data_IF_819010488718
#
_entry.id   IF_819010488718
#
_cell.length_a   1.000
_cell.length_b   1.000
_cell.length_c   1.000
_cell.angle_alpha   90.00
_cell.angle_beta   90.00
_cell.angle_gamma   90.00
#
_symmetry.space_group_name_H-M   'P 1'
#
loop_
_entity.id
_entity.type
_entity.pdbx_description
1 polymer ?
#
# COMPACT_ATOMS: atom_id res chain seq x y z
N UNK A 1 14.20 2.29 -4.92
CA UNK A 1 12.99 3.44 -5.11
C UNK A 1 12.20 3.03 -3.47
N UNK A 2 11.93 4.17 -3.03
CA UNK A 2 11.22 4.02 -1.48
C UNK A 2 9.82 4.18 -1.92
N UNK A 3 9.12 2.81 -1.64
CA UNK A 3 7.71 2.46 -2.17
C UNK A 3 6.57 2.12 -0.89
N UNK A 4 5.75 2.90 -0.72
CA UNK A 4 5.55 3.23 0.09
C UNK A 4 3.98 1.79 -0.04
N UNK A 5 3.63 0.32 0.77
CA UNK A 5 1.90 -0.38 1.10
C UNK A 5 1.05 0.92 1.61
N UNK A 6 -0.17 1.25 1.02
CA UNK A 6 -1.07 1.73 1.27
C UNK A 6 -2.25 0.51 1.85
N UNK A 7 -2.15 -0.40 2.25
CA UNK A 7 -2.67 -1.59 3.39
C UNK A 7 -1.51 -2.78 2.98
N UNK A 8 -2.50 -3.75 4.44
CA UNK A 8 -1.67 -5.28 4.60
C UNK A 8 -2.50 -6.00 4.39
N UNK A 9 -3.03 -6.12 3.46
CA UNK A 9 -3.79 -7.31 2.29
C UNK A 9 -2.81 -8.50 1.92
N UNK A 10 -3.08 -9.47 2.02
CA UNK A 10 -2.27 -10.60 1.64
C UNK A 10 -1.47 -10.29 0.30
N UNK A 11 -2.41 -9.52 -0.07
CA UNK A 11 -2.12 -9.11 -2.13
C UNK A 11 -1.06 -8.13 -1.75
N UNK A 12 -1.03 -6.95 -1.35
CA UNK A 12 -0.38 -6.18 -0.90
C UNK A 12 1.29 -6.98 0.12
N UNK A 13 1.19 -7.68 1.08
CA UNK A 13 2.18 -8.28 1.28
C UNK A 13 3.10 -9.33 0.52
N UNK A 14 2.59 -9.79 -0.39
CA UNK A 14 3.22 -10.43 -1.86
C UNK A 14 3.74 -9.76 -2.45
N UNK A 15 3.14 -8.44 -3.13
CA UNK A 15 3.24 -7.43 -3.70
C UNK A 15 5.25 -6.91 -3.25
N UNK A 16 5.16 -6.04 -1.77
CA UNK A 16 6.25 -5.88 -1.10
C UNK A 16 7.27 -6.89 -1.08
N UNK A 17 7.12 -8.14 -0.94
CA UNK A 17 8.24 -9.47 -0.37
C UNK A 17 8.82 -9.37 -2.18
N UNK A 18 8.11 -9.17 -3.76
CA UNK A 18 8.49 -9.45 -4.80
C UNK A 18 9.47 -7.77 -5.05
N UNK A 19 9.23 -6.56 -4.61
CA UNK A 19 9.66 -5.49 -4.90
C UNK A 19 11.03 -5.59 -4.04
N UNK A 20 10.55 -5.89 -2.41
CA UNK A 20 11.97 -6.38 -1.82
C UNK A 20 12.57 -7.01 -2.34
N UNK A 21 12.53 -8.23 -2.84
CA UNK A 21 13.92 -8.70 -3.83
C UNK A 21 14.36 -8.50 -5.07
N UNK A 22 14.09 -7.18 -5.69
CA UNK A 22 14.11 -6.42 -6.74
C UNK A 22 15.43 -4.88 -6.14
N UNK A 23 15.26 -5.26 -4.92
CA UNK A 23 15.95 -3.80 -4.30
C UNK A 23 15.17 -2.95 -4.10
N UNK A 24 13.86 -2.85 -4.30
CA UNK A 24 13.28 -1.70 -3.32
C UNK A 24 13.17 -1.64 -1.99
N UNK A 25 12.99 -0.66 -1.49
CA UNK A 25 12.87 0.05 -0.04
C UNK A 25 11.52 0.06 -0.21
N UNK A 26 10.74 -0.88 0.84
CA UNK A 26 9.39 -0.95 1.10
C UNK A 26 9.20 -0.22 2.63
N UNK A 27 8.38 0.74 2.50
CA UNK A 27 8.02 1.62 3.54
C UNK A 27 6.11 0.97 4.42
N UNK A 28 6.52 0.09 5.79
CA UNK A 28 5.18 -0.16 6.14
C UNK A 28 4.51 0.22 6.58
N UNK A 29 4.72 1.66 7.17
CA UNK A 29 4.49 2.67 8.35
C UNK A 29 3.07 3.23 8.31
N UNK A 30 2.65 3.08 7.21
CA UNK A 30 1.07 3.42 6.50
C UNK A 30 0.52 2.96 7.47
N UNK A 31 0.25 1.71 8.39
CA UNK A 31 -0.39 0.82 8.30
C UNK A 31 -0.97 1.08 9.94
N UNK A 32 -2.40 0.48 10.31
CA UNK A 32 -3.02 0.83 11.22
C UNK A 32 -2.42 -0.38 12.07
N UNK A 33 -2.18 0.17 13.43
CA UNK A 33 -1.87 -1.60 14.78
C UNK A 33 -3.08 -1.84 14.40
N UNK A 34 -2.22 -3.74 14.21
CA UNK A 34 -3.76 -4.78 14.65
C UNK A 34 -4.95 -4.66 15.89
N UNK A 35 -3.99 -4.14 16.84
CA UNK A 35 -5.32 -3.50 17.83
C UNK A 35 -5.90 -2.81 17.63
N UNK A 36 -5.86 -1.75 16.82
CA UNK A 36 -6.58 -0.33 16.50
C UNK A 36 -6.32 0.11 14.99
N UNK A 37 -7.10 -0.93 13.89
CA UNK A 37 -7.33 -0.60 13.06
C UNK A 37 -7.77 0.90 12.13
N UNK A 38 -7.89 2.01 13.17
CA UNK A 38 -7.85 3.08 12.77
C UNK A 38 -6.81 4.44 13.34
N UNK A 39 -6.35 3.64 14.03
CA UNK A 39 -4.66 4.60 14.04
C UNK A 39 -3.40 4.16 13.55
N UNK A 40 -3.61 5.17 12.44
CA UNK A 40 -2.08 5.54 11.39
C UNK A 40 -1.03 5.67 12.56
N UNK A 41 0.13 5.21 12.56
CA UNK A 41 1.15 5.41 13.37
C UNK A 41 1.53 6.35 13.07
N UNK A 42 1.50 7.51 12.16
CA UNK A 42 1.92 8.80 11.84
C UNK A 42 0.86 9.79 12.79
N UNK A 43 -0.05 9.05 13.11
CA UNK A 43 -1.48 9.93 13.97
C UNK A 43 -0.74 9.83 16.20
N UNK A 44 0.27 8.66 15.98
CA UNK A 44 0.25 7.96 17.30
C UNK A 44 1.20 8.61 17.64
N UNK A 45 2.34 8.12 16.77
CA UNK A 45 3.74 8.36 16.70
C UNK A 45 4.68 9.37 16.50
N UNK A 46 3.56 9.79 15.75
CA UNK A 46 4.22 11.61 14.65
C UNK A 46 5.48 11.13 13.79
N UNK A 47 5.06 9.74 13.22
CA UNK A 47 6.08 9.41 12.33
C UNK A 47 5.55 8.68 10.89
N UNK A 48 5.30 9.72 10.20
CA UNK A 48 4.77 9.86 8.49
C UNK A 48 5.60 9.22 7.44
N UNK A 49 5.64 7.99 7.17
CA UNK A 49 6.07 7.22 6.22
C UNK A 49 6.29 8.26 4.89
N UNK A 50 5.19 9.80 4.77
CA UNK A 50 5.10 10.19 3.30
C UNK A 50 6.05 11.66 3.51
N UNK A 51 6.32 11.63 4.98
CA UNK A 51 7.07 12.74 5.48
C UNK A 51 8.60 12.96 5.43
N UNK A 52 8.88 11.23 5.46
CA UNK A 52 9.84 11.13 4.95
C UNK A 52 10.69 10.65 3.54
N UNK A 53 9.53 10.79 3.12
CA UNK A 53 9.81 10.55 1.80
C UNK A 53 9.14 9.04 1.14
N UNK A 54 8.51 8.84 -0.11
CA UNK A 54 8.57 7.96 -0.74
C UNK A 54 8.18 8.38 -2.45
N UNK A 55 8.88 7.82 -2.94
CA UNK A 55 8.97 7.92 -4.58
C UNK A 55 7.26 7.10 -5.07
N UNK A 56 7.11 6.15 -4.56
CA UNK A 56 5.52 5.56 -5.47
C UNK A 56 4.66 5.45 -4.07
N UNK A 57 3.46 5.25 -4.57
CA UNK A 57 2.63 4.52 -3.06
C UNK A 57 2.03 3.69 -3.88
N UNK A 58 1.70 2.22 -3.17
CA UNK A 58 1.15 0.81 -4.26
C UNK A 58 -0.33 0.21 -3.41
N UNK A 59 -1.46 0.59 -4.00
CA UNK A 59 -2.36 -0.29 -3.28
C UNK A 59 -2.65 -1.47 -3.89
N UNK A 60 -2.64 -2.61 -3.66
CA UNK A 60 -2.75 -3.92 -3.79
C UNK A 60 -4.13 -4.41 -3.55
N UNK A 61 -5.40 -4.56 -4.55
CA UNK A 61 -6.59 -4.40 -4.27
C UNK A 61 -6.85 -6.18 -4.52
N UNK A 62 -7.46 -6.85 -3.75
CA UNK A 62 -7.96 -8.09 -3.77
C UNK A 62 -9.05 -8.52 -4.80
N UNK A 63 -9.70 -7.51 -4.70
CA UNK A 63 -10.74 -7.06 -5.79
C UNK A 63 -11.03 -5.69 -6.26
N UNK A 64 -11.21 -5.50 -7.89
CA UNK A 64 -11.02 -4.40 -8.35
C UNK A 64 -12.13 -3.36 -8.01
N UNK A 65 -13.37 -3.36 -7.25
CA UNK A 65 -13.97 -2.66 -6.62
C UNK A 65 -14.02 -2.46 -4.81
N UNK A 66 -12.60 -2.97 -4.46
CA UNK A 66 -12.40 -2.25 -3.21
C UNK A 66 -12.15 -1.34 -2.85
N UNK A 67 -12.88 -0.42 -1.79
CA UNK A 67 -12.17 0.78 -1.46
C UNK A 67 -11.27 1.13 -1.34
N UNK A 68 -10.64 2.10 -1.55
CA UNK A 68 -8.94 3.08 -1.80
C UNK A 68 -8.65 2.48 -0.15
N UNK A 69 -7.88 2.57 0.77
CA UNK A 69 -7.52 2.31 1.71
C UNK A 69 -7.16 3.94 2.34
N UNK A 70 -7.25 4.01 3.98
CA UNK A 70 -6.83 5.31 3.70
C UNK A 70 -5.32 6.05 3.80
N UNK A 71 -4.65 4.90 3.49
CA UNK A 71 -3.01 5.37 3.03
C UNK A 71 -3.45 5.86 1.70
N UNK A 72 -4.08 5.06 0.70
CA UNK A 72 -3.84 5.88 -0.69
C UNK A 72 -4.21 7.40 -0.98
N UNK A 73 -5.34 7.80 -0.17
CA UNK A 73 -5.89 9.17 -0.07
C UNK A 73 -4.87 10.04 0.77
N UNK A 74 -4.08 9.59 1.80
CA UNK A 74 -2.84 10.37 2.38
C UNK A 74 -1.95 10.55 1.48
N UNK A 75 -1.43 9.67 0.40
CA UNK A 75 -0.29 9.32 -0.42
C UNK A 75 -0.71 10.72 -1.19
N UNK A 76 -1.89 10.50 -2.15
CA UNK A 76 -2.68 11.27 -3.27
C UNK A 76 -2.52 12.96 -2.63
N UNK A 77 -2.89 12.86 -1.32
CA UNK A 77 -2.67 14.78 -0.58
C UNK A 77 -1.87 14.88 -0.27
N UNK A 78 -0.38 14.03 0.15
CA UNK A 78 1.38 14.72 -0.40
C UNK A 78 1.79 14.75 -1.51
N UNK A 79 0.77 14.27 -2.54
CA UNK A 79 1.48 14.31 -4.23
C UNK A 79 2.51 13.35 -4.81
N UNK A 80 2.33 11.94 -3.55
CA UNK A 80 2.91 11.05 -4.14
C UNK A 80 2.14 10.27 -5.49
N UNK A 81 3.02 9.76 -6.43
CA UNK A 81 1.85 8.94 -7.36
C UNK A 81 1.56 7.80 -6.43
N UNK A 82 0.66 7.56 -7.12
CA UNK A 82 -0.40 6.21 -6.40
C UNK A 82 -0.66 5.19 -7.76
N UNK A 83 0.10 3.88 -7.88
CA UNK A 83 -0.63 2.69 -8.57
C UNK A 83 -1.55 1.64 -7.86
N UNK A 84 -2.50 1.58 -8.40
CA UNK A 84 -3.40 0.89 -8.06
C UNK A 84 -3.37 -0.50 -8.93
N UNK A 85 -2.82 -2.09 -8.23
CA UNK A 85 -2.91 -3.52 -8.63
C UNK A 85 -3.66 -3.86 -8.36
N UNK A 86 -4.65 -4.94 -8.91
CA UNK A 86 -5.67 -5.69 -8.88
C UNK A 86 -5.12 -6.77 -9.67
N UNK A 87 -5.78 -8.23 -8.48
CA UNK A 87 -5.76 -9.40 -9.21
C UNK A 87 -6.89 -9.48 -9.87
N UNK A 88 -6.95 -9.30 -11.60
CA UNK A 88 -8.02 -10.28 -12.13
C UNK A 88 -8.10 -12.05 -12.02
N UNK A 89 -8.72 -12.19 -11.65
CA UNK A 89 -8.84 -13.41 -12.23
C UNK A 89 -9.32 -13.34 -13.47
N UNK A 90 -8.45 -13.17 -14.40
CA UNK A 90 -8.67 -13.56 -16.16
C UNK A 90 -9.11 -15.07 -16.26
N UNK A 91 -10.29 -15.56 -15.52
CA UNK A 91 -10.81 -17.23 -16.02
C UNK A 91 -10.82 -16.79 -17.38
N UNK A 92 -10.16 -17.49 -18.14
CA UNK A 92 -10.32 -17.65 -19.59
C UNK A 92 -11.72 -19.34 -19.84
N UNK A 93 -12.51 -19.17 -19.70
CA UNK A 93 -13.77 -20.00 -20.13
C UNK A 93 -12.98 -20.99 -21.00
N UNK A 94 -12.33 -20.79 -21.93
CA UNK A 94 -12.25 -21.74 -23.16
C UNK A 94 -10.75 -22.01 -23.19
N UNK A 95 -10.14 -22.35 -22.01
CA UNK A 95 -8.92 -22.63 -22.32
C UNK A 95 -8.88 -24.20 -21.18
#
# INVERSE_FOLDING_TARGET
MRIMLTDRSDTSTTVAEGLRADGHEIVDLCLPDAASPLTCRGLVEHRCPLDEGADLAITALQHPQDAPSAGTVCARRAGVPVVALGRHDVTHPDL
#
